data_IF_785703780281
#
_entry.id   IF_785703780281
#
_cell.length_a   1.000
_cell.length_b   1.000
_cell.length_c   1.000
_cell.angle_alpha   90.00
_cell.angle_beta   90.00
_cell.angle_gamma   90.00
#
_symmetry.space_group_name_H-M   'P 1'
#
loop_
_entity.id
_entity.type
_entity.pdbx_description
1 polymer ?
#
# COMPACT_ATOMS: atom_id res chain seq x y z
N UNK A 1 11.93 20.17 8.28
CA UNK A 1 12.02 19.12 9.41
C UNK A 1 11.55 17.63 8.60
N UNK A 2 12.78 16.78 9.24
CA UNK A 2 12.98 15.87 8.90
C UNK A 2 12.08 15.12 9.79
N UNK A 3 11.46 14.12 8.81
CA UNK A 3 10.38 12.88 8.77
C UNK A 3 10.85 12.32 9.71
N UNK A 4 9.67 11.24 10.88
CA UNK A 4 10.58 10.43 11.71
C UNK A 4 10.20 9.11 11.21
N UNK A 5 12.22 8.55 11.44
CA UNK A 5 12.28 7.49 10.61
C UNK A 5 11.08 6.28 11.20
N UNK A 6 10.22 6.66 12.16
CA UNK A 6 9.81 5.40 12.89
C UNK A 6 8.03 5.49 11.65
N UNK A 7 7.87 6.66 12.28
CA UNK A 7 6.79 7.38 11.33
C UNK A 7 6.63 6.64 9.94
N UNK A 8 8.14 6.82 8.93
CA UNK A 8 8.02 6.21 7.64
C UNK A 8 7.96 4.76 7.51
N UNK A 9 8.40 4.00 8.21
CA UNK A 9 8.59 2.61 8.86
C UNK A 9 6.96 2.32 9.06
N UNK A 10 6.45 2.74 10.32
CA UNK A 10 5.18 2.50 10.55
C UNK A 10 3.97 2.46 8.87
N UNK A 11 4.12 3.58 8.48
CA UNK A 11 3.44 3.54 6.87
C UNK A 11 3.57 2.80 6.14
N UNK A 12 4.88 2.57 5.80
CA UNK A 12 5.45 1.53 4.95
C UNK A 12 4.84 0.64 5.17
N UNK A 13 4.68 -0.22 5.81
CA UNK A 13 4.16 -1.81 6.70
C UNK A 13 2.83 -1.94 6.19
N UNK A 14 1.72 -0.44 7.04
CA UNK A 14 0.80 -0.58 6.91
C UNK A 14 -0.20 -0.40 5.13
N UNK A 15 0.85 0.19 4.54
CA UNK A 15 0.94 -0.03 2.71
C UNK A 15 0.64 -1.07 2.34
N UNK A 16 2.30 -1.74 2.65
CA UNK A 16 2.26 -2.95 2.29
C UNK A 16 1.47 -3.65 2.41
N UNK A 17 0.94 -4.15 4.08
CA UNK A 17 -0.19 -4.78 4.20
C UNK A 17 -1.16 -5.05 3.50
N UNK A 18 -2.01 -3.37 3.36
CA UNK A 18 -2.73 -3.67 2.26
C UNK A 18 -2.54 -4.03 1.00
N UNK A 19 -1.48 -3.91 -0.12
CA UNK A 19 -1.10 -4.36 -1.27
C UNK A 19 -1.43 -5.65 -0.97
N UNK A 20 -0.96 -6.45 -0.23
CA UNK A 20 -0.51 -8.15 0.33
C UNK A 20 -2.33 -8.58 0.64
N UNK A 21 -2.96 -7.64 0.93
CA UNK A 21 -4.68 -8.24 1.52
C UNK A 21 -5.23 -7.95 -0.23
N UNK A 22 -4.87 -6.88 -0.81
CA UNK A 22 -5.31 -6.93 -1.79
C UNK A 22 -5.02 -7.94 -3.22
N UNK A 23 -4.17 -8.32 -3.03
CA UNK A 23 -3.20 -9.18 -3.85
C UNK A 23 -3.72 -10.58 -3.70
N UNK A 24 -4.10 -10.81 -2.35
CA UNK A 24 -4.90 -11.85 -1.67
C UNK A 24 -6.06 -12.20 -2.05
N UNK A 25 -6.99 -10.87 -2.53
CA UNK A 25 -8.29 -11.08 -3.28
C UNK A 25 -7.88 -11.31 -5.20
N UNK A 26 -7.35 -10.42 -5.67
CA UNK A 26 -7.06 -11.00 -6.26
C UNK A 26 -6.45 -12.25 -7.13
N UNK A 27 -5.57 -12.88 -6.16
CA UNK A 27 -5.15 -14.36 -6.19
C UNK A 27 -6.41 -15.18 -6.28
N UNK A 28 -7.56 -14.79 -5.06
CA UNK A 28 -8.66 -15.62 -4.56
C UNK A 28 -9.52 -15.65 -6.09
N UNK A 29 -9.80 -14.33 -6.40
CA UNK A 29 -10.59 -15.03 -7.46
C UNK A 29 -10.24 -15.21 -8.69
N UNK A 30 -9.35 -14.90 -9.39
CA UNK A 30 -8.33 -15.60 -10.12
C UNK A 30 -8.12 -17.21 -10.17
N UNK A 31 -8.48 -17.78 -8.71
CA UNK A 31 -8.14 -18.97 -8.52
C UNK A 31 -9.40 -20.01 -8.09
N UNK A 32 -10.64 -18.78 -8.15
CA UNK A 32 -11.86 -19.31 -8.01
C UNK A 32 -12.24 -20.43 -6.41
N UNK A 33 -10.67 -19.99 -5.52
CA UNK A 33 -10.91 -20.63 -3.97
C UNK A 33 -10.24 -19.40 -3.30
N UNK A 34 -10.22 -20.04 -2.05
CA UNK A 34 -10.12 -19.05 -0.63
C UNK A 34 -8.37 -19.55 -0.85
N UNK A 35 -7.57 -18.05 -1.00
CA UNK A 35 -5.89 -17.97 -0.77
C UNK A 35 -5.67 -17.10 0.30
N UNK A 36 -5.42 -17.64 1.56
CA UNK A 36 -4.78 -17.22 2.36
C UNK A 36 -3.33 -16.29 2.42
N UNK A 37 -3.62 -15.52 3.53
CA UNK A 37 -2.73 -14.23 3.99
C UNK A 37 -1.50 -14.54 3.23
N UNK A 38 -0.80 -15.76 3.90
CA UNK A 38 0.83 -16.29 3.91
C UNK A 38 1.07 -16.69 2.35
N UNK A 39 -0.29 -17.34 1.69
CA UNK A 39 -0.04 -17.50 0.40
C UNK A 39 0.02 -16.59 -0.68
N UNK A 40 -0.40 -15.12 -0.31
CA UNK A 40 -0.69 -14.07 -0.98
C UNK A 40 0.67 -13.38 -0.64
N UNK A 41 1.51 -13.76 0.17
CA UNK A 41 2.39 -12.89 1.32
C UNK A 41 3.68 -13.14 0.02
N UNK A 42 3.93 -14.59 0.10
CA UNK A 42 5.02 -15.29 -0.60
C UNK A 42 4.80 -14.81 -2.23
N UNK A 43 3.65 -15.11 -2.64
CA UNK A 43 3.35 -14.62 -4.50
C UNK A 43 3.95 -13.15 -4.19
N UNK A 44 3.37 -12.33 -3.44
CA UNK A 44 3.76 -11.00 -3.21
C UNK A 44 4.96 -10.56 -3.46
N UNK A 45 6.03 -11.61 -2.69
CA UNK A 45 7.24 -11.53 -3.12
C UNK A 45 8.14 -11.87 -4.19
N UNK A 46 7.47 -13.08 -4.71
CA UNK A 46 8.22 -14.17 -5.57
C UNK A 46 7.83 -13.28 -6.74
N UNK A 47 6.53 -12.63 -7.15
CA UNK A 47 6.26 -11.52 -8.74
C UNK A 47 6.86 -10.58 -8.11
N UNK A 48 8.21 -10.07 -7.59
CA UNK A 48 8.77 -8.76 -7.10
C UNK A 48 7.79 -7.76 -6.82
N UNK A 49 6.75 -7.81 -6.79
CA UNK A 49 5.76 -6.71 -5.88
C UNK A 49 6.12 -5.77 -4.71
N UNK A 50 6.91 -6.74 -3.80
CA UNK A 50 7.66 -6.21 -2.63
C UNK A 50 8.27 -5.13 -2.73
N UNK A 51 9.31 -5.71 -4.20
CA UNK A 51 10.43 -4.79 -4.74
C UNK A 51 9.90 -3.14 -5.36
N UNK A 52 8.91 -3.51 -5.97
CA UNK A 52 8.41 -2.26 -6.77
C UNK A 52 7.46 -1.50 -6.05
N UNK A 53 6.77 -2.14 -4.82
CA UNK A 53 5.83 -0.99 -3.55
C UNK A 53 7.32 -0.63 -2.86
N UNK A 54 8.65 -1.05 -2.75
CA UNK A 54 9.72 0.00 -2.30
C UNK A 54 10.48 0.93 -2.83
N UNK A 55 10.10 0.77 -3.90
CA UNK A 55 10.73 1.94 -4.78
C UNK A 55 9.80 2.82 -5.33
N UNK A 56 8.17 2.45 -5.43
CA UNK A 56 7.10 3.15 -5.45
C UNK A 56 7.03 4.40 -3.99
N UNK A 57 7.10 3.19 -2.78
CA UNK A 57 6.79 4.16 -1.64
C UNK A 57 7.92 5.14 -1.66
N UNK A 58 9.38 4.58 -1.76
CA UNK A 58 10.38 6.13 -1.07
C UNK A 58 10.38 7.12 -2.61
N UNK A 59 10.10 6.97 -4.03
CA UNK A 59 9.93 8.05 -4.49
C UNK A 59 8.77 9.16 -4.56
N UNK A 60 7.81 8.33 -3.96
CA UNK A 60 6.23 9.33 -4.20
C UNK A 60 6.36 9.28 -1.99
N UNK A 61 7.15 9.37 -1.09
CA UNK A 61 6.71 9.44 0.60
C UNK A 61 6.00 10.86 0.37
N UNK A 62 6.78 11.85 0.04
CA UNK A 62 6.37 12.62 0.15
C UNK A 62 4.63 13.10 0.30
N UNK A 63 4.77 12.73 -1.05
CA UNK A 63 2.78 12.84 -1.35
C UNK A 63 1.90 11.74 -0.38
N UNK A 64 2.60 10.73 0.03
CA UNK A 64 1.93 9.95 0.79
C UNK A 64 1.85 9.99 2.22
N UNK A 65 2.49 10.99 2.81
CA UNK A 65 2.61 11.60 3.63
C UNK A 65 1.86 12.63 3.66
N UNK A 66 1.48 13.67 2.75
CA UNK A 66 0.96 15.21 2.36
C UNK A 66 -0.57 14.24 2.37
N UNK A 67 -0.80 12.95 1.66
CA UNK A 67 -2.55 12.33 1.58
C UNK A 67 -2.61 12.23 3.35
N UNK A 68 -1.88 11.15 3.94
CA UNK A 68 -1.79 10.84 5.21
C UNK A 68 -2.75 11.94 5.95
N UNK A 69 -1.68 13.15 6.12
CA UNK A 69 -1.98 14.06 7.41
C UNK A 69 -3.37 14.98 6.78
N UNK A 70 -4.39 14.95 5.66
CA UNK A 70 -5.34 15.85 4.83
C UNK A 70 -6.42 14.32 5.08
N UNK A 71 -6.06 13.36 4.94
CA UNK A 71 -7.37 12.25 4.35
C UNK A 71 -7.26 11.55 6.29
N UNK A 72 -6.21 11.50 7.40
CA UNK A 72 -6.25 11.19 8.91
C UNK A 72 -6.39 12.45 9.81
N UNK A 73 -5.76 13.61 9.34
CA UNK A 73 -5.91 14.84 10.53
C UNK A 73 -4.66 15.03 11.13
N UNK A 74 -4.68 16.38 11.31
CA UNK A 74 -3.10 16.72 12.14
C UNK A 74 -2.94 16.29 12.83
N UNK A 75 -3.55 15.77 14.11
CA UNK A 75 -2.78 15.34 15.59
C UNK A 75 -2.63 13.51 15.13
N UNK A 76 -2.70 12.76 14.31
CA UNK A 76 -2.53 11.56 14.05
C UNK A 76 -1.01 11.19 13.20
N UNK A 77 -0.33 10.91 14.09
CA UNK A 77 1.05 10.46 14.23
C UNK A 77 1.34 9.36 12.31
N UNK A 78 0.39 8.91 11.70
CA UNK A 78 0.20 8.36 10.83
C UNK A 78 0.14 6.65 11.02
N UNK A 79 -0.28 6.27 12.27
CA UNK A 79 0.16 5.15 13.27
C UNK A 79 -0.18 3.88 12.37
N UNK A 80 -0.15 3.94 11.21
CA UNK A 80 -0.83 3.07 10.14
C UNK A 80 -1.81 4.00 9.35
N UNK A 81 -2.11 3.80 8.18
CA UNK A 81 -3.15 3.70 7.42
C UNK A 81 -4.27 2.84 7.83
N UNK A 82 -4.19 1.96 8.89
CA UNK A 82 -5.41 1.38 9.39
C UNK A 82 -6.56 1.57 9.54
N UNK A 83 -6.57 2.63 10.43
CA UNK A 83 -8.12 3.27 10.67
C UNK A 83 -8.12 4.94 9.92
N UNK A 84 -7.22 5.10 8.77
CA UNK A 84 -7.45 6.06 7.88
C UNK A 84 -8.19 5.83 6.74
N UNK A 85 -8.99 6.71 6.96
CA UNK A 85 -10.55 6.56 5.65
C UNK A 85 -9.93 7.03 4.48
N UNK A 86 -8.91 6.93 4.21
CA UNK A 86 -8.08 7.32 2.84
C UNK A 86 -8.87 5.95 2.01
N UNK A 87 -9.30 6.12 0.65
CA UNK A 87 -9.72 5.38 -0.60
C UNK A 87 -8.67 4.54 -0.70
N UNK A 88 -8.46 3.33 -1.42
CA UNK A 88 -7.77 2.42 -1.89
C UNK A 88 -7.23 3.25 -3.48
N UNK A 89 -7.95 3.44 -4.17
CA UNK A 89 -7.48 4.90 -5.70
C UNK A 89 -6.78 5.85 -5.40
N UNK A 90 -6.96 6.69 -4.22
CA UNK A 90 -6.30 7.46 -3.23
C UNK A 90 -4.73 7.18 -3.10
N UNK A 91 -4.54 5.81 -2.83
CA UNK A 91 -3.26 5.03 -2.10
C UNK A 91 -2.78 4.81 -2.91
N UNK A 92 -2.90 4.19 -4.15
CA UNK A 92 -2.92 3.04 -5.70
C UNK A 92 -2.02 4.28 -6.59
N UNK A 93 -2.64 6.00 -6.07
CA UNK A 93 -2.68 6.89 -7.02
C UNK A 93 -1.02 7.48 -6.58
N UNK A 94 -1.27 7.65 -4.64
CA UNK A 94 -0.12 8.17 -4.49
C UNK A 94 1.31 6.92 -4.02
N UNK A 95 0.89 5.68 -4.54
CA UNK A 95 2.21 5.23 -4.30
C UNK A 95 2.39 4.97 -5.62
N UNK A 96 1.63 5.23 -7.09
CA UNK A 96 1.55 5.06 -8.29
C UNK A 96 2.22 3.96 -8.88
N UNK A 97 2.03 3.01 -7.82
CA UNK A 97 1.86 1.70 -8.55
C UNK A 97 1.03 1.59 -9.53
N UNK A 98 1.85 1.01 -10.63
CA UNK A 98 1.11 0.74 -11.80
C UNK A 98 0.13 -0.86 -12.16
N UNK A 99 0.26 -0.77 -11.13
CA UNK A 99 -0.06 -2.72 -10.92
C UNK A 99 -2.07 -2.25 -11.20
N UNK A 100 -2.50 -1.32 -10.73
CA UNK A 100 -4.04 -0.82 -11.40
C UNK A 100 -3.68 0.05 -12.56
N UNK A 101 -3.13 0.38 -13.31
CA UNK A 101 -3.25 0.22 -14.81
C UNK A 101 -4.51 -0.78 -15.48
N UNK A 102 -5.50 -0.80 -14.64
CA UNK A 102 -6.50 -1.30 -15.86
C UNK A 102 -5.96 -0.73 -17.38
N UNK A 103 -5.93 -1.66 -18.26
CA UNK A 103 -5.53 -1.12 -19.47
C UNK A 103 -6.85 -0.81 -19.86
N UNK A 104 -6.82 0.80 -19.85
CA UNK A 104 -8.24 1.45 -21.17
C UNK A 104 -7.64 0.56 -22.14
N UNK A 105 -8.59 0.04 -22.64
CA UNK A 105 -8.85 -0.87 -23.65
C UNK A 105 -8.37 0.19 -25.04
#
# INVERSE_FOLDING_TARGET
MSLDEKVIWKISMTLQKKEVEEHKYFLSESANRGIDFRGAFYDFIDQDHAKMFRISFEENKEEIFFLCKNYCGEQYDCKGFEKCPMPNDEMHRALKDGIYKKDDS
#
